data_IF_030853504082
#
_entry.id   IF_030853504082
#
_cell.length_a   1.000
_cell.length_b   1.000
_cell.length_c   1.000
_cell.angle_alpha   90.00
_cell.angle_beta   90.00
_cell.angle_gamma   90.00
#
_symmetry.space_group_name_H-M   'P 1'
#
loop_
_entity.id
_entity.type
_entity.pdbx_description
1 polymer ?
#
# COMPACT_ATOMS: atom_id res chain seq x y z
N UNK A 1 1.97 3.54 12.74
CA UNK A 1 1.50 4.07 10.75
C UNK A 1 0.86 4.94 10.67
N UNK A 2 -0.40 5.25 11.55
CA UNK A 2 -1.37 6.85 11.09
C UNK A 2 -0.43 8.00 11.71
N UNK A 3 0.21 7.98 12.84
CA UNK A 3 0.82 9.08 13.35
C UNK A 3 2.21 9.32 13.01
N UNK A 4 3.13 8.27 12.01
CA UNK A 4 4.34 8.70 11.22
C UNK A 4 3.88 9.36 9.88
N UNK A 5 2.78 8.78 9.43
CA UNK A 5 1.92 9.52 8.20
C UNK A 5 1.73 11.05 8.72
N UNK A 6 0.66 11.25 9.78
CA UNK A 6 0.24 12.49 9.84
C UNK A 6 1.53 13.18 10.49
N UNK A 7 3.08 12.65 10.66
CA UNK A 7 4.30 13.55 10.83
C UNK A 7 4.69 14.17 9.70
N UNK A 8 4.73 12.62 8.48
CA UNK A 8 5.37 13.27 7.18
C UNK A 8 4.03 14.27 6.63
N UNK A 9 2.61 14.10 6.78
CA UNK A 9 1.76 15.00 6.29
C UNK A 9 2.37 16.23 6.80
N UNK A 10 2.56 16.46 8.39
CA UNK A 10 2.86 17.87 8.71
C UNK A 10 4.09 18.42 8.41
N UNK A 11 4.92 17.46 7.82
CA UNK A 11 6.22 18.28 7.48
C UNK A 11 6.54 18.37 5.77
N UNK A 12 5.87 18.16 5.15
CA UNK A 12 5.12 18.56 3.49
C UNK A 12 4.35 19.19 3.62
N UNK A 13 3.16 19.89 4.71
CA UNK A 13 2.05 20.26 4.08
C UNK A 13 1.82 21.96 4.49
N UNK A 14 3.11 22.39 5.06
CA UNK A 14 3.70 23.98 5.33
C UNK A 14 3.05 25.07 4.59
N UNK A 15 3.45 24.45 3.19
CA UNK A 15 3.17 25.34 2.16
C UNK A 15 1.67 25.26 1.57
N UNK A 16 1.12 24.13 1.69
CA UNK A 16 -0.54 23.58 0.89
C UNK A 16 -1.25 23.67 1.79
N UNK A 17 -1.04 23.80 3.17
CA UNK A 17 -2.12 23.96 4.39
C UNK A 17 -1.68 25.16 5.14
N UNK A 18 -0.32 25.31 5.76
CA UNK A 18 -0.56 26.45 6.91
C UNK A 18 -0.27 27.73 6.29
N UNK A 19 0.24 27.67 4.63
CA UNK A 19 1.20 28.67 4.75
C UNK A 19 -0.45 29.12 3.39
N UNK A 20 -1.25 28.65 3.28
CA UNK A 20 -2.50 28.85 2.79
C UNK A 20 -3.43 29.82 2.94
N UNK A 21 -3.95 30.47 2.56
CA UNK A 21 -4.98 31.43 2.63
C UNK A 21 -6.31 30.91 2.67
N UNK A 22 -6.43 29.83 1.83
CA UNK A 22 -8.13 29.33 2.13
C UNK A 22 -8.49 28.26 3.15
N UNK A 23 -7.15 27.79 3.48
CA UNK A 23 -7.50 27.10 5.39
C UNK A 23 -7.24 28.12 6.34
N UNK A 24 -8.23 28.20 6.73
CA UNK A 24 -7.94 28.86 8.46
C UNK A 24 -6.55 28.41 9.34
N UNK A 25 -5.99 29.30 9.66
CA UNK A 25 -4.74 28.06 10.42
C UNK A 25 -4.92 27.66 11.96
N UNK A 26 -6.36 28.04 11.93
CA UNK A 26 -6.87 26.92 13.50
C UNK A 26 -7.09 25.59 12.98
N UNK A 27 -7.61 25.24 11.61
CA UNK A 27 -7.98 24.46 10.85
C UNK A 27 -6.58 23.17 10.04
N UNK A 28 -5.50 23.98 10.78
CA UNK A 28 -4.55 23.15 9.92
C UNK A 28 -3.67 21.39 10.57
N UNK A 29 -4.42 21.25 11.67
CA UNK A 29 -4.88 20.12 12.67
C UNK A 29 -5.32 19.27 12.05
N UNK A 30 -6.74 20.26 11.62
CA UNK A 30 -7.89 19.35 11.40
C UNK A 30 -7.39 18.86 9.64
N UNK A 31 -6.87 19.88 8.59
CA UNK A 31 -6.54 19.63 7.07
C UNK A 31 -5.35 18.43 7.41
N UNK A 32 -4.47 18.27 8.04
CA UNK A 32 -3.07 17.27 8.53
C UNK A 32 -3.80 15.74 8.37
N UNK A 33 -4.75 15.81 9.60
CA UNK A 33 -5.57 14.97 9.90
C UNK A 33 -6.53 14.31 9.12
N UNK A 34 -7.10 15.19 8.36
CA UNK A 34 -8.03 14.73 7.02
C UNK A 34 -7.39 14.80 5.95
N UNK A 35 -5.78 14.73 5.64
CA UNK A 35 -5.09 14.00 5.02
C UNK A 35 -4.38 13.09 5.00
N UNK A 36 -3.85 12.70 6.38
CA UNK A 36 -3.69 11.91 6.73
C UNK A 36 -4.66 10.41 6.70
N UNK A 37 -5.90 10.51 6.85
CA UNK A 37 -7.02 10.27 6.64
C UNK A 37 -7.07 9.50 5.45
N UNK A 38 -7.64 10.67 4.51
CA UNK A 38 -7.68 10.18 2.97
C UNK A 38 -6.46 9.25 2.45
N UNK A 39 -5.31 9.60 2.74
CA UNK A 39 -4.11 8.66 2.09
C UNK A 39 -4.67 7.14 2.73
N UNK A 40 -4.44 7.43 4.08
CA UNK A 40 -4.79 5.83 4.17
C UNK A 40 -5.99 5.66 3.75
N UNK A 41 -6.82 6.11 3.99
CA UNK A 41 -8.62 5.40 3.33
C UNK A 41 -8.29 5.50 1.76
N UNK A 42 -7.61 6.14 0.96
CA UNK A 42 -7.46 5.58 -0.51
C UNK A 42 -6.48 4.62 -0.78
N UNK A 43 -5.53 4.53 0.13
CA UNK A 43 -4.26 3.26 0.10
C UNK A 43 -5.30 1.92 -0.13
N UNK A 44 -6.26 2.38 0.93
CA UNK A 44 -7.25 1.41 1.46
C UNK A 44 -8.14 0.60 0.82
N UNK A 45 -8.72 1.98 -0.12
CA UNK A 45 -9.78 1.58 -1.28
C UNK A 45 -9.02 0.72 -2.43
N UNK A 46 -7.92 1.48 -2.60
CA UNK A 46 -6.99 0.82 -3.75
C UNK A 46 -6.70 -0.43 -3.88
N UNK A 47 -6.44 -0.99 -2.80
CA UNK A 47 -5.74 -2.47 -2.27
C UNK A 47 -7.49 -3.11 -1.91
N UNK A 48 -8.11 -2.64 -1.80
CA UNK A 48 -9.71 -3.60 -1.81
C UNK A 48 -10.42 -3.71 -3.26
N UNK A 49 -9.91 -2.62 -3.92
CA UNK A 49 -10.66 -2.30 -5.18
C UNK A 49 -9.68 -2.92 -6.27
N UNK A 50 -9.02 -4.34 -5.83
CA UNK A 50 -8.10 -5.17 -7.45
C UNK A 50 -6.53 -4.57 -7.57
N UNK A 51 -6.13 -3.30 -6.74
CA UNK A 51 -4.80 -2.54 -7.45
C UNK A 51 -4.14 -2.99 -6.45
N UNK A 52 -4.07 -4.00 -5.21
CA UNK A 52 -2.99 -4.79 -4.69
C UNK A 52 -2.02 -5.15 -4.97
N UNK A 53 -1.98 -5.82 -6.06
CA UNK A 53 -0.84 -5.14 -6.99
C UNK A 53 0.06 -4.21 -7.76
N UNK A 54 -0.57 -3.28 -7.59
CA UNK A 54 0.13 -1.90 -7.61
C UNK A 54 0.81 -1.71 -6.72
N UNK A 55 -0.37 -1.47 -5.84
CA UNK A 55 0.24 -1.07 -4.13
C UNK A 55 1.90 -1.97 -4.17
N UNK A 56 1.69 -3.36 -3.96
CA UNK A 56 2.92 -3.98 -3.80
C UNK A 56 3.93 -3.73 -4.53
N UNK A 57 3.86 -3.70 -6.21
CA UNK A 57 5.08 -2.77 -7.15
C UNK A 57 5.47 -1.87 -6.94
N UNK A 58 4.41 -1.05 -6.65
CA UNK A 58 4.74 0.73 -5.72
C UNK A 58 5.85 0.42 -4.52
N UNK A 59 5.51 -0.65 -3.91
CA UNK A 59 6.26 -1.18 -2.85
C UNK A 59 7.55 -1.48 -3.04
N UNK A 60 7.94 -1.97 -3.88
CA UNK A 60 9.27 -3.34 -4.64
C UNK A 60 9.98 -2.09 -5.45
N UNK A 61 9.46 -1.38 -5.89
CA UNK A 61 10.10 -0.37 -6.68
C UNK A 61 9.86 -0.83 -7.97
N UNK A 62 9.25 -1.65 -8.46
CA UNK A 62 9.18 -2.23 -9.66
C UNK A 62 8.19 -1.91 -11.05
N UNK A 63 7.40 -0.79 -10.51
CA UNK A 63 6.15 -0.80 -11.17
C UNK A 63 6.42 1.12 -11.07
N UNK A 64 6.63 2.09 -11.87
CA UNK A 64 6.62 3.37 -11.76
C UNK A 64 4.80 3.79 -12.66
N UNK A 65 4.07 3.08 -13.31
CA UNK A 65 2.71 3.20 -13.14
C UNK A 65 1.92 2.89 -12.42
N UNK A 66 1.98 1.93 -11.53
CA UNK A 66 1.37 1.51 -10.27
C UNK A 66 1.60 2.72 -9.62
N UNK A 67 2.47 3.76 -9.49
CA UNK A 67 2.60 5.04 -8.77
C UNK A 67 1.73 5.97 -9.15
N UNK A 68 1.53 5.80 -10.36
CA UNK A 68 0.48 7.48 -10.97
C UNK A 68 -0.58 6.54 -10.52
N UNK A 69 -1.10 5.62 -11.12
CA UNK A 69 -2.45 5.51 -10.59
C UNK A 69 -2.79 5.21 -9.42
N UNK A 70 -1.97 4.26 -8.48
CA UNK A 70 -2.16 4.43 -6.49
C UNK A 70 -2.42 6.27 -6.19
N UNK A 71 -1.56 6.98 -6.89
CA UNK A 71 -1.17 8.71 -6.11
C UNK A 71 -2.63 8.92 -6.67
N UNK A 72 -3.35 8.87 -8.06
CA UNK A 72 -4.55 9.33 -8.66
C UNK A 72 -5.44 9.01 -7.56
N UNK A 73 -5.87 7.40 -7.16
CA UNK A 73 -7.21 7.39 -6.25
C UNK A 73 -6.53 7.60 -4.83
N UNK A 74 -5.42 8.22 -4.63
CA UNK A 74 -5.23 8.63 -2.65
C UNK A 74 -5.52 9.70 -2.73
N UNK A 75 -5.26 10.49 -3.92
CA UNK A 75 -5.32 11.84 -4.14
C UNK A 75 -6.93 12.31 -4.37
N UNK A 76 -7.95 11.49 -4.71
CA UNK A 76 -9.05 11.54 -5.11
C UNK A 76 -9.76 11.45 -3.18
N UNK A 77 -9.55 10.56 -2.62
CA UNK A 77 -9.65 10.25 -1.18
C UNK A 77 -9.64 11.48 -0.35
N UNK A 78 -8.17 11.92 -0.75
CA UNK A 78 -7.74 12.88 -0.10
C UNK A 78 -8.50 14.50 0.11
N UNK A 79 -9.02 14.69 -1.57
CA UNK A 79 -9.90 15.76 -1.56
C UNK A 79 -11.20 15.61 -1.20
N UNK A 80 -11.82 14.25 -1.16
CA UNK A 80 -12.75 14.27 -0.36
C UNK A 80 -13.15 14.47 1.27
N UNK A 81 -12.06 14.41 1.36
CA UNK A 81 -12.02 14.13 3.24
C UNK A 81 -11.51 15.37 3.37
N UNK A 82 -11.04 16.47 2.74
CA UNK A 82 -10.14 18.09 2.95
C UNK A 82 -11.86 18.30 3.11
N UNK A 83 -12.62 18.43 1.85
CA UNK A 83 -14.18 18.77 1.57
C UNK A 83 -15.27 18.70 2.63
N UNK A 84 -14.98 17.24 2.69
CA UNK A 84 -16.08 16.79 3.82
C UNK A 84 -15.46 17.20 5.08
N UNK A 85 -14.28 17.30 5.63
CA UNK A 85 -14.37 17.69 7.16
C UNK A 85 -13.96 19.11 7.62
N UNK A 86 -13.35 19.70 6.32
CA UNK A 86 -13.20 21.33 6.55
C UNK A 86 -13.60 22.18 5.84
N UNK A 87 -14.76 21.64 5.15
CA UNK A 87 -15.66 22.16 4.22
C UNK A 87 -15.35 23.25 3.24
N UNK A 88 -14.04 23.21 3.19
CA UNK A 88 -13.55 23.52 1.72
C UNK A 88 -13.51 23.80 0.18
N UNK A 89 -13.39 24.43 -0.50
CA UNK A 89 -14.29 24.05 -1.92
C UNK A 89 -13.44 22.56 -2.36
N UNK A 90 -14.04 22.36 -3.75
CA UNK A 90 -13.20 20.51 -4.04
C UNK A 90 -11.57 21.79 -5.14
N UNK A 91 -11.80 22.86 -5.20
CA UNK A 91 -10.70 23.68 -6.16
C UNK A 91 -9.50 23.39 -5.38
N UNK A 92 -9.42 24.07 -3.94
CA UNK A 92 -8.38 24.55 -2.89
C UNK A 92 -8.38 22.79 -2.23
N UNK A 93 -9.25 22.20 -2.23
CA UNK A 93 -9.14 20.70 -1.73
C UNK A 93 -8.31 19.78 -2.94
N UNK A 94 -8.28 19.86 -4.48
CA UNK A 94 -7.79 19.26 -5.27
C UNK A 94 -6.16 19.96 -5.45
N UNK A 95 -6.15 20.98 -5.17
CA UNK A 95 -4.42 21.87 -5.03
C UNK A 95 -3.76 21.31 -3.74
N UNK A 96 -4.43 21.22 -2.11
CA UNK A 96 -3.65 20.36 -1.26
C UNK A 96 -3.34 19.35 -1.61
N UNK A 97 -4.00 18.75 -2.24
CA UNK A 97 -3.87 16.92 -2.36
C UNK A 97 -2.93 16.82 -3.38
N UNK A 98 -3.09 17.77 -4.52
CA UNK A 98 -1.67 17.45 -5.67
C UNK A 98 -0.50 18.15 -5.51
N UNK A 99 -0.37 18.71 -4.32
CA UNK A 99 1.14 19.12 -3.70
C UNK A 99 1.01 18.28 -2.83
N UNK A 100 0.58 17.73 -1.68
CA UNK A 100 0.88 16.73 -0.58
C UNK A 100 1.21 15.37 -0.45
N UNK A 101 -0.30 15.07 -1.44
CA UNK A 101 0.06 13.29 -1.37
C UNK A 101 1.23 12.49 -2.76
N UNK A 102 1.56 13.37 -3.51
CA UNK A 102 2.47 12.71 -3.98
C UNK A 102 3.86 12.57 -3.34
N UNK A 103 4.03 13.98 -2.28
CA UNK A 103 5.50 14.04 -1.45
C UNK A 103 5.05 12.75 -0.39
N UNK A 104 4.43 13.33 -0.12
CA UNK A 104 3.75 11.90 1.57
C UNK A 104 3.85 10.69 1.02
N UNK A 105 3.91 9.67 -0.19
CA UNK A 105 3.42 8.88 -0.66
C UNK A 105 4.61 8.16 -0.90
N UNK A 106 5.44 9.24 -1.64
CA UNK A 106 6.91 9.21 -1.89
C UNK A 106 7.51 8.87 -0.75
N UNK A 107 7.75 9.79 0.12
CA UNK A 107 8.47 9.64 1.62
C UNK A 107 8.15 8.43 2.72
N UNK A 108 6.75 8.17 2.56
CA UNK A 108 6.04 6.63 2.69
C UNK A 108 6.67 5.55 2.28
N UNK A 109 6.93 5.16 1.04
CA UNK A 109 7.18 4.24 0.30
C UNK A 109 8.57 4.46 0.59
N UNK A 110 9.77 5.49 0.60
CA UNK A 110 11.35 5.42 0.96
C UNK A 110 11.70 4.60 2.38
N UNK A 111 10.67 5.37 3.13
CA UNK A 111 10.76 4.98 4.79
C UNK A 111 11.02 3.34 4.50
N UNK A 112 9.48 2.88 3.87
CA UNK A 112 9.04 1.96 3.43
C UNK A 112 10.22 0.62 3.43
N UNK A 113 10.81 0.69 1.90
CA UNK A 113 12.28 0.63 1.84
C UNK A 113 13.51 0.75 2.90
N UNK A 114 13.96 1.61 3.41
CA UNK A 114 14.83 1.91 4.36
C UNK A 114 15.74 0.77 5.47
N UNK A 115 16.58 -0.05 5.30
CA UNK A 115 16.50 -0.87 6.36
C UNK A 115 17.05 -0.13 7.30
N UNK A 116 17.32 1.06 7.33
CA UNK A 116 18.03 1.76 8.42
C UNK A 116 16.54 2.69 9.23
N UNK A 117 15.73 2.75 8.79
CA UNK A 117 14.05 2.85 9.33
C UNK A 117 13.00 1.90 9.73
N UNK A 118 13.05 1.71 10.92
CA UNK A 118 12.35 0.55 11.30
C UNK A 118 10.83 1.31 11.71
N UNK A 119 10.51 2.84 11.94
CA UNK A 119 9.25 3.33 12.17
C UNK A 119 8.18 2.99 11.50
N UNK A 120 8.46 2.44 10.06
CA UNK A 120 7.55 2.18 8.92
C UNK A 120 7.94 1.18 8.16
N UNK A 121 7.42 0.31 7.88
CA UNK A 121 7.77 -0.91 7.03
C UNK A 121 7.13 -1.32 5.61
N UNK A 122 6.70 -2.22 4.64
CA UNK A 122 6.25 -2.69 3.38
C UNK A 122 5.07 -3.05 3.80
N UNK A 123 5.19 -4.70 5.20
CA UNK A 123 4.06 -5.04 5.78
C UNK A 123 2.98 -4.65 6.90
N UNK A 124 3.63 -3.07 7.06
CA UNK A 124 2.55 -2.49 8.24
C UNK A 124 1.90 -1.65 7.25
N UNK A 125 2.51 -1.11 6.13
CA UNK A 125 1.66 -0.08 4.90
C UNK A 125 0.69 -0.87 4.53
N UNK A 126 1.45 -2.12 3.94
CA UNK A 126 0.06 -3.47 3.43
C UNK A 126 -0.64 -3.63 4.57
N UNK A 127 -0.55 -4.08 5.60
CA UNK A 127 -1.77 -4.41 6.22
C UNK A 127 -2.49 -3.32 6.97
N UNK A 128 -2.08 -1.79 7.00
CA UNK A 128 -3.08 -0.94 6.99
C UNK A 128 -3.91 -0.56 5.81
N UNK A 129 -3.33 -0.81 4.57
CA UNK A 129 -4.09 -1.11 3.73
C UNK A 129 -5.30 -1.91 3.36
N UNK A 130 -4.47 -3.30 3.72
CA UNK A 130 -5.49 -4.27 3.44
C UNK A 130 -6.42 -4.83 4.80
N UNK A 131 -6.22 -3.62 5.57
CA UNK A 131 -6.86 -4.44 7.22
C UNK A 131 -6.31 -5.69 7.68
N UNK A 132 -5.20 -6.13 6.65
CA UNK A 132 -4.71 -7.73 7.80
C UNK A 132 -3.31 -7.16 8.19
N UNK A 133 -3.13 -6.52 9.36
CA UNK A 133 -2.25 -6.25 10.30
C UNK A 133 -1.12 -8.22 10.49
N UNK A 134 0.41 -8.11 10.57
CA UNK A 134 0.67 -9.13 10.99
C UNK A 134 0.59 -10.28 9.52
N UNK A 135 0.13 -9.68 8.48
CA UNK A 135 0.31 -10.73 6.95
C UNK A 135 2.11 -9.81 6.64
N UNK A 136 3.07 -11.04 5.93
CA UNK A 136 4.09 -10.66 5.49
C UNK A 136 4.03 -10.69 4.09
N UNK A 137 3.45 -9.61 3.46
CA UNK A 137 3.15 -8.40 2.77
C UNK A 137 4.55 -8.90 1.65
N UNK A 138 5.30 -8.53 2.46
CA UNK A 138 6.75 -8.37 1.82
C UNK A 138 7.34 -9.25 0.93
N UNK A 139 7.11 -10.70 1.82
CA UNK A 139 7.43 -12.32 1.85
C UNK A 139 6.69 -12.65 0.42
N UNK A 140 5.72 -12.26 0.74
CA UNK A 140 4.42 -12.71 -0.41
C UNK A 140 4.82 -12.00 -1.81
N UNK A 141 5.13 -10.89 -1.82
CA UNK A 141 5.46 -10.20 -3.29
C UNK A 141 6.86 -10.75 -3.46
N UNK A 142 7.43 -10.91 -2.32
CA UNK A 142 9.07 -11.53 -3.24
C UNK A 142 8.66 -13.11 -3.49
N UNK A 143 8.03 -13.49 -2.78
CA UNK A 143 7.89 -15.00 -3.60
C UNK A 143 6.65 -15.18 -4.74
N UNK A 144 6.00 -13.98 -4.50
CA UNK A 144 5.45 -14.02 -6.11
C UNK A 144 6.62 -13.44 -7.61
N UNK A 145 7.71 -12.09 -6.68
CA UNK A 145 9.00 -11.88 -7.43
C UNK A 145 10.15 -13.14 -8.08
N UNK A 146 9.45 -14.28 -7.49
CA UNK A 146 10.64 -15.58 -7.88
C UNK A 146 11.16 -15.48 -9.16
N UNK A 147 10.33 -15.18 -10.28
CA UNK A 147 10.37 -15.14 -11.74
C UNK A 147 11.18 -14.17 -12.35
N UNK A 148 11.34 -12.55 -11.38
CA UNK A 148 11.74 -11.62 -11.51
C UNK A 148 10.23 -10.56 -12.25
N UNK A 149 9.29 -11.01 -11.82
CA UNK A 149 8.11 -10.39 -11.85
C UNK A 149 7.31 -10.44 -10.63
N UNK A 150 6.39 -9.26 -10.89
CA UNK A 150 4.99 -9.44 -9.88
C UNK A 150 3.72 -9.26 -10.81
N UNK A 151 3.54 -10.79 -11.26
CA UNK A 151 2.28 -11.08 -11.87
C UNK A 151 1.13 -11.42 -10.85
N UNK A 152 0.04 -10.93 -11.44
CA UNK A 152 -1.03 -11.44 -10.39
C UNK A 152 -1.36 -12.66 -10.23
N UNK A 153 -0.73 -13.71 -11.21
CA UNK A 153 -0.50 -15.01 -10.96
C UNK A 153 0.03 -15.21 -10.03
N UNK A 154 0.83 -15.18 -9.79
CA UNK A 154 2.13 -15.26 -8.63
C UNK A 154 1.48 -14.80 -7.30
N UNK A 155 0.91 -13.76 -7.16
CA UNK A 155 0.31 -13.15 -6.40
C UNK A 155 -0.66 -13.67 -5.57
N UNK A 156 -1.81 -14.15 -6.47
CA UNK A 156 -2.56 -15.06 -5.94
C UNK A 156 -2.47 -17.03 -5.80
N UNK A 157 -1.07 -16.81 -6.38
CA UNK A 157 -0.42 -18.48 -5.56
C UNK A 157 -0.26 -18.10 -4.66
N UNK A 158 1.34 -16.89 -4.32
CA UNK A 158 1.24 -16.90 -3.02
C UNK A 158 0.54 -16.18 -2.01
N UNK A 159 -0.83 -16.08 -2.00
CA UNK A 159 -2.13 -15.47 -1.37
C UNK A 159 -2.75 -17.21 -0.82
N UNK A 160 -2.59 -17.94 -1.96
CA UNK A 160 -3.95 -19.31 -1.57
C UNK A 160 -2.64 -20.35 -0.93
N UNK A 161 -1.36 -19.78 -1.37
CA UNK A 161 -0.75 -20.91 -0.01
C UNK A 161 -0.64 -20.07 1.06
N UNK A 162 -1.57 -19.33 1.91
CA UNK A 162 -1.65 -18.93 2.83
C UNK A 162 -2.82 -18.93 3.69
N UNK A 163 -4.08 -18.26 2.24
CA UNK A 163 -5.32 -19.17 3.27
C UNK A 163 -5.36 -20.10 2.65
N UNK A 164 -5.17 -21.47 1.86
CA UNK A 164 -4.77 -22.50 1.90
C UNK A 164 -3.81 -23.24 2.78
N UNK A 165 -4.34 -23.64 3.96
CA UNK A 165 -3.51 -23.85 5.18
C UNK A 165 -4.11 -25.50 5.17
N UNK A 166 -2.88 -25.83 3.99
CA UNK A 166 -3.39 -28.06 4.15
C UNK A 166 -2.22 -28.09 2.78
N UNK A 167 -1.52 -28.57 2.95
CA UNK A 167 -0.71 -29.98 1.68
C UNK A 167 0.67 -28.74 0.91
N UNK A 168 1.56 -28.97 2.15
CA UNK A 168 2.84 -28.95 1.37
C UNK A 168 2.95 -30.43 0.34
N UNK A 169 3.05 -30.07 -1.24
CA UNK A 169 3.91 -30.36 -1.88
C UNK A 169 4.20 -29.97 -3.20
N UNK A 170 5.34 -29.25 -2.54
CA UNK A 170 6.29 -29.15 -3.86
C UNK A 170 7.32 -30.90 -3.61
N UNK A 171 7.58 -31.06 -4.74
CA UNK A 171 8.76 -32.49 -4.84
C UNK A 171 9.02 -33.28 -4.11
N UNK A 172 8.70 -34.75 -5.01
CA UNK A 172 9.21 -36.11 -4.52
C UNK A 172 8.06 -37.10 -4.13
N UNK A 173 7.57 -38.02 -5.04
CA UNK A 173 7.48 -39.71 -4.46
C UNK A 173 6.39 -39.90 -4.07
N UNK A 174 5.17 -39.96 -4.84
CA UNK A 174 4.38 -41.01 -4.76
C UNK A 174 3.92 -41.26 -6.37
N UNK A 175 4.41 -40.85 -7.09
CA UNK A 175 4.04 -41.78 -8.50
C UNK A 175 5.24 -42.77 -8.81
N UNK A 176 5.71 -43.15 -7.71
CA UNK A 176 7.01 -44.52 -7.69
C UNK A 176 6.50 -45.67 -7.39
N UNK A 177 5.58 -45.52 -6.50
CA UNK A 177 5.17 -46.68 -5.14
C UNK A 177 3.87 -47.82 -6.03
N UNK A 178 2.98 -47.37 -6.84
CA UNK A 178 2.23 -48.61 -7.31
C UNK A 178 2.80 -48.71 -8.80
N UNK A 179 3.75 -48.35 -8.98
CA UNK A 179 4.30 -49.23 -10.25
C UNK A 179 5.50 -50.26 -9.88
N UNK A 180 5.63 -50.90 -8.49
CA UNK A 180 6.61 -51.71 -8.47
C UNK A 180 5.62 -52.76 -7.73
N UNK A 181 4.70 -52.94 -8.16
CA UNK A 181 4.03 -54.60 -7.43
C UNK A 181 3.17 -55.22 -8.22
N UNK A 182 3.53 -54.49 -9.80
CA UNK A 182 3.37 -55.71 -11.01
C UNK A 182 4.43 -56.02 -12.29
N UNK A 183 5.47 -56.33 -10.63
CA UNK A 183 6.84 -57.28 -11.33
C UNK A 183 7.46 -58.16 -11.08
N UNK A 184 7.22 -59.23 -10.30
CA UNK A 184 8.01 -60.17 -9.34
C UNK A 184 7.40 -62.14 -9.82
N UNK A 185 7.64 -62.35 -11.14
CA UNK A 185 7.24 -64.03 -11.49
C UNK A 185 5.93 -64.32 -11.58
#
# INVERSE_FOLDING_TARGET
MLETLMNLVRQHSGEAVVNNPAIPNEKNDDAIQAISGGIMGGLQQQAQGGGLGNLLGMLTGQNSTAHTDVTQGVQQNVQQNLMQKLGISPQVAMSVASMVVPIVLNKLMHKAQDPNDQSIDGNTIMGAATGKQGTDWMSMAQSAMADGKLDMGDLMRAMGRQQGGGSQQSGGGLGGMLGGLFGGR
#
